data_IF_671013100695
#
_entry.id   IF_671013100695
#
_cell.length_a   1.000
_cell.length_b   1.000
_cell.length_c   1.000
_cell.angle_alpha   90.00
_cell.angle_beta   90.00
_cell.angle_gamma   90.00
#
_symmetry.space_group_name_H-M   'P 1'
#
loop_
_entity.id
_entity.type
_entity.pdbx_description
1 polymer ?
#
# COMPACT_ATOMS: atom_id res chain seq x y z
N UNK A 1 -7.39 -0.61 29.55
CA UNK A 1 -6.87 -1.97 29.31
C UNK A 1 -5.93 -2.22 29.73
N UNK A 2 -5.26 -3.95 30.52
CA UNK A 2 -3.97 -4.19 30.53
C UNK A 2 -3.33 -4.57 29.52
N UNK A 3 -1.74 -4.55 29.49
CA UNK A 3 -1.36 -5.39 28.23
C UNK A 3 -1.92 -6.69 28.21
N UNK A 4 -2.00 -7.67 28.88
CA UNK A 4 -2.81 -8.88 28.58
C UNK A 4 -3.94 -8.62 27.80
N UNK A 5 -4.80 -7.77 28.45
CA UNK A 5 -6.44 -7.37 27.36
C UNK A 5 -6.07 -7.09 26.59
N UNK A 6 -5.09 -6.23 26.15
CA UNK A 6 -4.90 -5.36 24.46
C UNK A 6 -4.33 -6.37 23.59
N UNK A 7 -3.30 -8.01 24.30
CA UNK A 7 -2.83 -8.76 23.12
C UNK A 7 -4.16 -9.87 23.07
N UNK A 8 -4.85 -10.05 23.97
CA UNK A 8 -6.24 -10.96 24.26
C UNK A 8 -7.23 -10.25 23.15
N UNK A 9 -7.43 -9.06 22.62
CA UNK A 9 -8.25 -8.81 21.75
C UNK A 9 -7.36 -8.36 20.50
N UNK A 10 -6.27 -8.43 20.39
CA UNK A 10 -5.81 -8.53 19.07
C UNK A 10 -5.20 -9.94 19.02
N UNK A 11 -5.22 -10.84 19.81
CA UNK A 11 -5.60 -12.39 19.27
C UNK A 11 -6.66 -12.74 18.81
N UNK A 12 -7.92 -12.05 19.01
CA UNK A 12 -9.08 -12.33 18.54
C UNK A 12 -9.80 -11.03 17.47
N UNK A 13 -8.88 -10.86 17.29
CA UNK A 13 -9.25 -9.75 15.20
C UNK A 13 -10.29 -8.55 16.25
N UNK A 14 -10.25 -8.47 17.29
CA UNK A 14 -11.32 -7.08 17.54
C UNK A 14 -10.03 -5.92 17.73
N UNK A 15 -10.23 -5.11 16.72
CA UNK A 15 -9.38 -4.18 17.09
C UNK A 15 -10.06 -2.81 16.66
N UNK A 16 -11.39 -2.33 17.19
CA UNK A 16 -11.69 -1.43 17.40
C UNK A 16 -12.03 -0.62 18.54
N UNK A 17 -11.62 -1.10 19.77
CA UNK A 17 -11.56 -1.28 20.90
C UNK A 17 -10.02 -0.41 21.16
N UNK A 18 -9.24 -1.22 20.32
CA UNK A 18 -7.61 -0.67 20.32
C UNK A 18 -6.86 0.50 19.70
N UNK A 19 -8.11 0.23 18.69
CA UNK A 19 -7.89 1.55 17.48
C UNK A 19 -8.56 2.91 18.08
N UNK A 20 -9.34 3.12 19.45
CA UNK A 20 -9.62 3.85 20.00
C UNK A 20 -8.61 4.82 21.32
N UNK A 21 -7.82 3.85 21.82
CA UNK A 21 -6.70 4.03 22.36
C UNK A 21 -5.24 3.58 22.16
N UNK A 22 -4.65 3.96 20.98
CA UNK A 22 -3.41 3.40 20.36
C UNK A 22 -1.98 4.21 20.73
N UNK A 23 -2.69 4.93 21.91
CA UNK A 23 -1.71 5.40 22.80
C UNK A 23 -1.45 4.33 24.05
N UNK A 24 -2.19 4.09 24.80
CA UNK A 24 -2.30 2.46 25.54
C UNK A 24 -1.93 1.45 24.96
N UNK A 25 -1.86 1.44 23.79
CA UNK A 25 -1.61 -0.27 23.29
C UNK A 25 -0.11 0.58 22.86
N UNK A 26 0.88 1.35 22.29
CA UNK A 26 1.57 1.46 22.89
C UNK A 26 2.78 1.11 23.78
N UNK A 27 2.04 2.08 24.73
CA UNK A 27 2.33 1.53 26.66
C UNK A 27 2.53 0.03 26.49
N UNK A 28 1.45 -0.54 26.24
CA UNK A 28 1.21 -2.22 26.09
C UNK A 28 2.28 -3.22 25.74
N UNK A 29 2.80 -2.64 24.46
CA UNK A 29 3.95 -3.08 23.75
C UNK A 29 5.20 -3.06 24.46
N UNK A 30 5.42 -1.60 24.73
CA UNK A 30 6.44 -1.19 25.68
C UNK A 30 6.67 -1.80 26.78
N UNK A 31 5.25 -2.36 27.70
CA UNK A 31 4.99 -3.11 28.80
C UNK A 31 6.00 -3.84 28.63
N UNK A 32 5.40 -5.38 28.17
CA UNK A 32 6.18 -6.27 27.83
C UNK A 32 7.36 -6.29 27.45
N UNK A 33 7.95 -5.59 26.73
CA UNK A 33 9.47 -5.41 26.36
C UNK A 33 10.25 -5.54 27.61
N UNK A 34 9.37 -4.35 28.24
CA UNK A 34 10.25 -4.22 29.44
C UNK A 34 10.83 -5.20 30.58
N UNK A 35 9.64 -5.96 30.55
CA UNK A 35 9.91 -6.95 31.74
C UNK A 35 10.36 -8.29 30.72
N UNK A 36 11.06 -8.08 29.88
CA UNK A 36 11.16 -9.01 28.66
C UNK A 36 11.13 -10.27 28.10
N UNK A 37 8.95 -9.57 28.43
CA UNK A 37 8.22 -10.79 27.26
C UNK A 37 8.42 -10.37 25.68
N UNK A 38 9.36 -11.03 25.41
CA UNK A 38 9.39 -10.50 23.75
C UNK A 38 8.21 -11.20 23.24
N UNK A 39 7.94 -11.92 23.30
CA UNK A 39 7.00 -12.85 22.67
C UNK A 39 5.87 -12.21 22.82
N UNK A 40 5.43 -11.78 23.42
CA UNK A 40 4.11 -11.20 23.92
C UNK A 40 4.41 -9.71 23.38
N UNK A 41 5.49 -8.74 23.20
CA UNK A 41 5.79 -7.54 22.73
C UNK A 41 5.32 -7.58 21.47
N UNK A 42 6.32 -8.40 20.56
CA UNK A 42 6.05 -8.80 19.08
C UNK A 42 5.30 -9.13 18.59
N UNK A 43 4.25 -10.25 18.91
CA UNK A 43 2.77 -10.27 18.92
C UNK A 43 1.57 -9.08 18.69
N UNK A 44 1.64 -8.38 19.70
CA UNK A 44 0.96 -7.61 20.09
C UNK A 44 1.51 -6.00 18.68
N UNK A 45 2.89 -6.17 18.79
CA UNK A 45 3.14 -5.06 17.59
C UNK A 45 2.59 -5.79 16.07
N UNK A 46 3.17 -6.69 15.79
CA UNK A 46 2.71 -7.15 14.83
C UNK A 46 1.07 -7.82 14.61
N UNK A 47 0.17 -7.52 15.27
CA UNK A 47 -0.93 -7.83 15.41
C UNK A 47 -1.79 -6.43 15.27
N UNK A 48 -1.59 -5.37 15.82
CA UNK A 48 -2.04 -4.38 15.67
C UNK A 48 -0.70 -2.83 15.04
N UNK A 49 -0.18 -2.81 14.43
CA UNK A 49 0.77 -2.03 13.53
C UNK A 49 0.04 -1.06 12.58
N UNK A 50 -1.49 -1.65 12.19
CA UNK A 50 -2.39 -0.84 11.58
C UNK A 50 -3.31 0.09 11.90
N UNK A 51 -3.23 -0.23 12.84
CA UNK A 51 -4.14 0.72 14.15
C UNK A 51 -3.44 2.63 13.86
N UNK A 52 -1.68 2.50 13.98
CA UNK A 52 -1.10 3.52 13.98
C UNK A 52 -1.03 3.87 12.30
N UNK A 53 -0.71 3.49 11.61
CA UNK A 53 -0.95 3.50 10.03
C UNK A 53 -1.75 4.22 9.27
N UNK A 54 -2.90 3.48 10.00
CA UNK A 54 -4.50 4.32 9.16
C UNK A 54 -4.63 5.62 9.77
N UNK A 55 -3.94 5.90 10.39
CA UNK A 55 -4.43 7.61 11.56
C UNK A 55 -2.92 8.15 10.58
N UNK A 56 -1.73 7.70 10.51
CA UNK A 56 -0.48 8.54 10.10
C UNK A 56 0.20 8.64 11.24
N UNK A 57 0.01 7.85 12.40
CA UNK A 57 0.62 8.15 13.43
C UNK A 57 2.26 7.18 13.48
N UNK A 58 3.01 7.49 12.35
CA UNK A 58 4.28 6.88 12.01
C UNK A 58 5.24 6.50 13.20
N UNK A 59 5.44 7.82 14.09
CA UNK A 59 6.50 7.87 15.05
C UNK A 59 6.14 7.21 16.04
N UNK A 60 4.35 6.92 16.20
CA UNK A 60 4.02 6.48 17.58
C UNK A 60 4.08 4.67 17.55
N UNK A 61 3.92 4.38 15.80
CA UNK A 61 3.92 3.32 15.62
C UNK A 61 5.49 2.26 15.48
N UNK A 62 6.11 3.22 14.99
CA UNK A 62 7.84 3.11 14.78
C UNK A 62 8.68 2.63 16.20
N UNK A 63 8.06 3.77 16.82
CA UNK A 63 8.62 3.52 18.26
C UNK A 63 8.17 2.22 19.04
N UNK A 64 7.08 1.82 18.83
CA UNK A 64 6.20 0.85 19.20
C UNK A 64 7.06 -0.43 19.14
N UNK A 65 7.35 -0.61 17.67
CA UNK A 65 8.05 -1.32 16.67
C UNK A 65 9.46 -1.96 17.28
N UNK A 66 10.18 -0.83 17.31
CA UNK A 66 11.54 -0.61 18.15
C UNK A 66 11.75 -0.99 19.14
N UNK A 67 10.43 -0.91 20.08
CA UNK A 67 10.80 -1.23 21.62
C UNK A 67 10.10 -3.11 21.31
N UNK A 68 9.73 -3.62 20.78
CA UNK A 68 9.23 -4.99 20.54
C UNK A 68 10.94 -5.39 20.19
N UNK A 69 11.14 -4.75 19.29
CA UNK A 69 12.38 -5.39 18.25
C UNK A 69 13.51 -5.48 19.21
N UNK A 70 13.79 -4.95 19.73
CA UNK A 70 14.46 -4.45 21.04
C UNK A 70 14.77 -5.29 22.69
N UNK A 71 13.17 -5.78 22.55
CA UNK A 71 13.31 -6.70 23.79
C UNK A 71 13.96 -7.88 23.91
N UNK A 72 14.57 -8.09 24.99
CA UNK A 72 15.56 -8.68 25.31
C UNK A 72 14.59 -10.08 24.97
N UNK A 73 15.33 -11.11 24.39
CA UNK A 73 15.49 -12.24 23.91
C UNK A 73 14.21 -12.15 22.62
N UNK A 74 14.03 -11.07 21.68
CA UNK A 74 13.29 -11.08 20.46
C UNK A 74 14.14 -11.87 19.45
N UNK A 75 15.37 -12.06 19.68
CA UNK A 75 15.97 -12.91 18.50
C UNK A 75 15.14 -14.31 18.69
N UNK A 76 14.84 -15.36 19.72
CA UNK A 76 14.14 -16.32 19.84
C UNK A 76 13.10 -16.23 19.30
N UNK A 77 12.27 -15.53 18.85
CA UNK A 77 10.87 -15.40 18.56
C UNK A 77 10.80 -15.02 16.87
N UNK A 78 10.69 -16.06 16.45
CA UNK A 78 11.44 -15.51 14.99
C UNK A 78 10.30 -15.63 13.92
N UNK A 79 9.16 -16.08 14.35
CA UNK A 79 7.65 -15.86 13.36
C UNK A 79 7.32 -14.22 13.54
N UNK A 80 6.98 -14.12 15.05
CA UNK A 80 6.70 -12.42 15.45
C UNK A 80 7.63 -11.28 14.66
N UNK A 81 8.92 -11.72 15.32
CA UNK A 81 10.05 -11.15 14.92
C UNK A 81 10.16 -11.06 13.57
N UNK A 82 10.27 -11.55 12.52
CA UNK A 82 9.67 -11.36 10.86
C UNK A 82 9.06 -10.37 10.70
N UNK A 83 7.26 -10.70 11.27
CA UNK A 83 6.16 -9.98 11.11
C UNK A 83 6.43 -8.31 11.45
N UNK A 84 6.71 -8.15 12.33
CA UNK A 84 6.90 -7.10 13.22
C UNK A 84 8.47 -5.98 12.68
N UNK A 85 9.39 -7.05 12.09
CA UNK A 85 10.14 -6.40 10.90
C UNK A 85 10.27 -5.90 9.96
N UNK A 86 8.76 -6.71 9.13
CA UNK A 86 7.85 -6.26 8.41
C UNK A 86 6.91 -4.93 8.43
N UNK A 87 6.82 -4.62 9.37
CA UNK A 87 5.88 -3.51 10.03
C UNK A 87 6.58 -2.11 10.08
N UNK A 88 7.92 -2.59 10.74
CA UNK A 88 8.79 -1.38 10.85
C UNK A 88 9.38 -0.95 9.94
N UNK A 89 9.73 -2.16 8.81
CA UNK A 89 10.12 -1.59 7.58
C UNK A 89 9.37 -0.73 6.73
N UNK A 90 7.87 -0.76 6.80
CA UNK A 90 6.58 0.01 6.26
C UNK A 90 6.47 1.14 7.10
N UNK A 91 6.60 1.47 8.67
CA UNK A 91 6.41 2.79 8.65
C UNK A 91 7.87 3.47 8.26
N UNK A 92 9.22 2.47 8.02
CA UNK A 92 10.28 3.47 7.64
C UNK A 92 9.98 3.99 6.32
N UNK A 93 9.53 3.14 5.21
CA UNK A 93 8.97 2.98 3.97
C UNK A 93 8.08 4.57 3.63
N UNK A 94 7.28 4.59 4.75
CA UNK A 94 6.09 5.94 4.81
C UNK A 94 7.11 7.26 5.11
N UNK A 95 7.86 7.17 6.29
CA UNK A 95 8.79 8.27 6.93
C UNK A 95 9.45 8.54 5.70
N UNK A 96 10.38 8.23 4.39
CA UNK A 96 11.10 8.53 3.74
C UNK A 96 12.25 7.52 3.79
N UNK A 97 12.55 6.48 4.66
CA UNK A 97 13.25 6.12 4.87
C UNK A 97 13.82 4.78 4.17
N UNK A 98 13.84 4.97 3.42
CA UNK A 98 14.32 3.69 2.29
C UNK A 98 15.70 2.27 2.35
N UNK A 99 16.73 3.41 3.17
CA UNK A 99 17.42 2.57 3.93
C UNK A 99 17.05 1.28 4.96
N UNK A 100 16.70 2.13 5.71
CA UNK A 100 15.46 1.33 6.88
C UNK A 100 14.52 0.34 6.14
N UNK A 101 13.98 0.65 5.44
CA UNK A 101 12.68 -0.16 4.74
C UNK A 101 13.76 -1.08 4.22
N UNK A 102 14.65 -0.98 3.52
CA UNK A 102 15.10 -2.12 2.86
C UNK A 102 15.86 -3.19 3.91
N UNK A 103 16.79 -2.11 4.83
CA UNK A 103 17.09 -3.98 6.02
C UNK A 103 16.37 -4.56 6.46
N UNK A 104 15.20 -3.80 7.24
CA UNK A 104 14.26 -4.48 7.85
C UNK A 104 13.50 -5.59 7.23
N UNK A 105 13.10 -5.31 5.71
CA UNK A 105 12.11 -6.11 4.80
C UNK A 105 13.56 -6.99 4.54
N UNK A 106 14.95 -7.23 4.35
CA UNK A 106 15.37 -8.46 3.98
C UNK A 106 15.64 -9.20 5.30
N UNK A 107 15.59 -8.52 6.77
CA UNK A 107 15.61 -8.97 8.26
C UNK A 107 14.52 -9.95 7.74
N UNK A 108 13.47 -9.30 7.93
CA UNK A 108 12.42 -10.32 7.77
C UNK A 108 11.68 -11.38 6.97
N UNK A 109 12.45 -11.05 5.75
CA UNK A 109 12.56 -12.46 4.88
C UNK A 109 13.38 -13.41 5.08
N UNK A 110 14.89 -13.37 5.74
CA UNK A 110 15.33 -14.22 6.42
C UNK A 110 14.70 -15.02 7.64
N UNK A 111 14.38 -14.29 8.41
CA UNK A 111 13.74 -14.77 9.29
C UNK A 111 11.89 -15.86 8.84
N UNK A 112 11.33 -15.46 8.21
CA UNK A 112 10.03 -16.41 7.43
C UNK A 112 10.83 -17.25 6.47
N UNK A 113 11.96 -17.20 5.86
CA UNK A 113 12.56 -18.24 5.28
C UNK A 113 13.09 -19.56 6.18
N UNK A 114 13.67 -18.99 7.53
CA UNK A 114 14.05 -19.94 8.37
C UNK A 114 13.06 -20.76 9.28
N UNK A 115 12.00 -20.10 9.37
CA UNK A 115 10.72 -20.89 10.07
C UNK A 115 9.77 -21.30 9.05
N UNK A 116 9.46 -20.90 7.78
CA UNK A 116 8.41 -21.15 6.70
C UNK A 116 7.38 -20.83 7.19
N UNK A 117 7.34 -19.30 7.41
CA UNK A 117 6.62 -18.83 7.58
C UNK A 117 6.17 -17.88 6.23
N UNK A 118 5.10 -18.68 5.64
CA UNK A 118 4.89 -18.29 4.11
C UNK A 118 4.02 -17.00 4.04
N UNK A 119 3.40 -16.29 5.30
CA UNK A 119 2.26 -15.13 5.04
C UNK A 119 4.16 -14.02 5.10
N UNK A 120 4.94 -14.11 6.44
CA UNK A 120 6.06 -13.30 7.06
C UNK A 120 6.65 -13.12 5.65
N UNK A 121 6.73 -14.04 4.76
CA UNK A 121 7.72 -13.83 3.64
C UNK A 121 6.79 -13.35 2.24
N UNK A 122 5.89 -13.61 2.03
CA UNK A 122 5.15 -12.71 1.80
C UNK A 122 4.84 -11.19 2.05
N UNK A 123 4.81 -10.94 2.91
CA UNK A 123 4.83 -9.53 3.66
C UNK A 123 6.33 -9.10 3.41
N UNK A 124 7.25 -9.47 3.64
CA UNK A 124 8.63 -9.31 3.17
C UNK A 124 8.89 -8.85 1.45
N UNK A 125 8.92 -9.65 0.94
CA UNK A 125 8.40 -9.73 -0.44
C UNK A 125 7.90 -8.55 -1.03
N UNK A 126 6.68 -8.30 -0.89
CA UNK A 126 5.73 -7.51 -0.80
C UNK A 126 6.52 -5.93 -0.09
N UNK A 127 7.19 -5.94 0.75
CA UNK A 127 7.77 -4.62 1.57
C UNK A 127 8.83 -4.22 0.58
N UNK A 128 9.88 -5.05 0.10
CA UNK A 128 10.99 -4.93 -0.89
C UNK A 128 10.01 -4.09 -2.53
N UNK A 129 9.16 -4.86 -3.01
CA UNK A 129 8.94 -4.87 -4.00
C UNK A 129 8.40 -3.21 -4.19
N UNK A 130 7.22 -2.84 -2.43
CA UNK A 130 7.19 -1.56 -2.72
C UNK A 130 8.52 -0.46 -2.87
N UNK A 131 9.73 -0.89 -2.62
CA UNK A 131 10.71 -0.22 -2.33
C UNK A 131 11.42 -0.13 -3.70
N UNK A 132 11.02 -1.08 -4.69
CA UNK A 132 11.97 -1.15 -6.33
C UNK A 132 10.72 -0.46 -6.91
N UNK A 133 9.59 -0.42 -6.55
CA UNK A 133 8.41 0.71 -7.30
C UNK A 133 9.26 1.62 -7.06
N UNK A 134 9.55 2.51 -5.59
CA UNK A 134 9.46 3.74 -5.63
C UNK A 134 11.07 4.31 -6.39
N UNK A 135 11.92 3.11 -6.59
CA UNK A 135 13.56 3.08 -6.94
C UNK A 135 13.56 3.36 -8.51
N UNK A 136 11.90 2.77 -8.81
CA UNK A 136 11.75 2.44 -11.03
C UNK A 136 12.31 1.17 -11.18
N UNK A 137 12.48 0.71 -10.43
CA UNK A 137 13.05 -0.72 -10.72
C UNK A 137 11.47 -2.08 -10.78
N UNK A 138 11.08 -1.58 -12.34
CA UNK A 138 10.19 -2.37 -12.44
C UNK A 138 9.68 -3.53 -12.43
N UNK A 139 11.14 -4.52 -13.35
CA UNK A 139 11.02 -5.71 -13.79
C UNK A 139 11.69 -6.55 -11.95
N UNK A 140 11.86 -5.96 -11.05
CA UNK A 140 12.29 -6.38 -9.91
C UNK A 140 10.57 -6.12 -9.06
N UNK A 141 10.11 -5.24 -9.21
CA UNK A 141 9.15 -4.85 -8.81
C UNK A 141 8.05 -6.44 -9.01
N UNK A 142 7.89 -6.52 -10.34
CA UNK A 142 7.00 -7.64 -10.94
C UNK A 142 7.51 -9.26 -10.09
N UNK A 143 8.95 -9.13 -10.77
CA UNK A 143 9.66 -10.99 -10.18
C UNK A 143 9.27 -10.77 -8.44
N UNK A 144 9.40 -9.55 -7.57
CA UNK A 144 9.45 -9.70 -6.21
C UNK A 144 7.87 -10.05 -5.75
N UNK A 145 6.85 -9.28 -6.35
CA UNK A 145 5.33 -9.80 -6.40
C UNK A 145 4.61 -10.97 -6.48
N UNK A 146 5.53 -11.33 -7.88
CA UNK A 146 4.99 -13.00 -7.94
C UNK A 146 5.47 -13.79 -7.05
N UNK A 147 6.67 -13.79 -6.54
CA UNK A 147 7.00 -14.48 -5.35
C UNK A 147 6.30 -14.45 -4.16
N UNK A 148 6.09 -12.88 -4.05
CA UNK A 148 4.99 -13.02 -2.63
C UNK A 148 3.85 -13.61 -2.71
N UNK A 149 3.06 -13.00 -4.40
CA UNK A 149 1.63 -13.95 -4.86
C UNK A 149 1.85 -15.53 -4.54
N UNK A 150 2.87 -16.30 -5.13
CA UNK A 150 2.91 -17.83 -4.80
C UNK A 150 3.08 -18.32 -3.59
N UNK A 151 3.93 -17.15 -2.33
CA UNK A 151 3.45 -18.04 -0.94
C UNK A 151 2.39 -17.39 -0.29
N UNK A 152 1.38 -16.66 -1.23
CA UNK A 152 0.42 -16.07 -0.47
C UNK A 152 -0.59 -17.19 -0.46
N UNK A 153 -0.51 -17.96 -2.04
CA UNK A 153 -1.40 -18.86 -2.28
C UNK A 153 -0.81 -20.23 -1.82
N UNK A 154 0.42 -20.32 -1.78
CA UNK A 154 0.79 -21.45 -0.74
C UNK A 154 0.09 -21.88 0.28
N UNK A 155 -0.04 -20.78 1.03
CA UNK A 155 -0.85 -20.63 2.36
C UNK A 155 -2.29 -21.24 2.52
N UNK A 156 -2.75 -20.43 1.33
CA UNK A 156 -4.41 -20.44 1.27
C UNK A 156 -5.07 -19.10 2.15
N UNK A 157 -3.56 -17.93 1.57
CA UNK A 157 -4.13 -16.66 2.34
C UNK A 157 -4.73 -15.91 0.80
N UNK A 158 -5.87 -15.70 0.53
CA UNK A 158 -6.11 -14.42 -0.24
C UNK A 158 -5.92 -13.21 0.36
N UNK A 159 -5.81 -13.15 1.20
CA UNK A 159 -5.83 -11.08 1.72
C UNK A 159 -4.57 -10.83 2.00
N UNK A 160 -3.77 -12.00 2.08
CA UNK A 160 -2.34 -11.60 2.18
C UNK A 160 -1.57 -11.66 0.14
N UNK A 161 -2.29 -11.77 -0.66
CA UNK A 161 -1.98 -12.06 -1.93
C UNK A 161 -2.82 -10.47 -2.38
N UNK A 162 -3.60 -10.23 -1.75
CA UNK A 162 -4.02 -9.01 -2.44
C UNK A 162 -3.38 -7.29 -2.61
N UNK A 163 -1.64 -7.23 -1.73
CA UNK A 163 -0.79 -6.18 -2.35
C UNK A 163 0.04 -6.46 -3.27
N UNK A 164 0.61 -7.83 -2.80
CA UNK A 164 1.72 -8.16 -4.43
C UNK A 164 0.72 -8.22 -5.65
N UNK A 165 -0.44 -8.60 -5.85
CA UNK A 165 -0.97 -8.85 -6.78
C UNK A 165 -1.27 -7.16 -7.71
N UNK A 166 -1.92 -6.48 -6.72
CA UNK A 166 -1.78 -4.82 -7.21
C UNK A 166 -0.54 -4.12 -7.54
N UNK A 167 0.60 -4.71 -6.86
CA UNK A 167 2.15 -4.30 -7.36
C UNK A 167 3.23 -4.61 -8.24
N UNK A 168 2.37 -6.21 -8.68
CA UNK A 168 2.66 -6.34 -9.95
C UNK A 168 1.90 -5.84 -11.12
N UNK A 169 0.60 -5.68 -11.56
CA UNK A 169 -0.02 -4.77 -11.74
C UNK A 169 0.49 -3.68 -12.56
N UNK A 170 0.96 -2.86 -10.95
CA UNK A 170 1.78 -1.13 -11.22
C UNK A 170 2.86 -1.70 -12.12
N UNK A 171 3.48 -2.45 -11.94
CA UNK A 171 5.13 -2.87 -12.38
C UNK A 171 4.77 -3.13 -13.88
N UNK A 172 4.14 -3.81 -13.99
CA UNK A 172 3.15 -4.07 -15.78
C UNK A 172 3.19 -2.97 -16.32
N UNK A 173 2.40 -2.39 -15.77
CA UNK A 173 1.49 -1.01 -16.37
C UNK A 173 2.68 -0.01 -16.39
N UNK A 174 3.79 0.41 -16.14
CA UNK A 174 4.90 0.77 -15.46
C UNK A 174 5.85 0.60 -17.16
N UNK A 175 6.08 -0.57 -17.00
CA UNK A 175 6.80 -1.08 -18.39
C UNK A 175 5.65 -1.28 -19.71
N UNK A 176 4.34 -0.51 -19.51
CA UNK A 176 3.92 -0.25 -20.77
C UNK A 176 3.32 -1.49 -21.36
N UNK A 177 3.14 -2.19 -20.52
CA UNK A 177 2.70 -3.26 -20.87
C UNK A 177 0.93 -3.56 -20.30
N UNK A 178 0.49 -2.25 -21.19
CA UNK A 178 -1.07 -2.19 -20.82
C UNK A 178 -2.15 -3.48 -20.59
N UNK A 179 -2.23 -4.30 -21.95
CA UNK A 179 -3.14 -5.52 -22.08
C UNK A 179 -2.70 -6.10 -20.81
N UNK A 180 -1.66 -6.60 -20.48
CA UNK A 180 -1.76 -7.61 -19.39
C UNK A 180 -1.31 -7.13 -17.61
N UNK A 181 -1.87 -5.77 -17.44
CA UNK A 181 -1.49 -5.07 -16.89
C UNK A 181 -3.26 -4.80 -16.53
N UNK A 182 -4.21 -4.67 -17.58
CA UNK A 182 -5.41 -4.69 -17.17
C UNK A 182 -6.27 -6.02 -16.66
N UNK A 183 -5.24 -7.03 -17.20
CA UNK A 183 -5.99 -8.73 -16.77
C UNK A 183 -5.72 -8.49 -15.24
N UNK A 184 -4.52 -8.20 -14.68
CA UNK A 184 -4.16 -8.26 -13.33
C UNK A 184 -5.06 -7.03 -12.57
N UNK A 185 -4.97 -6.12 -13.34
CA UNK A 185 -5.80 -5.05 -12.32
C UNK A 185 -7.16 -5.71 -12.34
N UNK A 186 -7.83 -6.27 -12.77
CA UNK A 186 -9.28 -6.88 -13.34
C UNK A 186 -9.13 -7.82 -12.24
N UNK A 187 -8.02 -8.96 -12.17
CA UNK A 187 -7.67 -9.94 -10.78
C UNK A 187 -7.74 -8.92 -9.51
N UNK A 188 -7.09 -7.81 -9.33
CA UNK A 188 -7.01 -7.46 -8.17
C UNK A 188 -8.00 -7.04 -7.57
N UNK A 189 -9.61 -6.59 -8.61
CA UNK A 189 -10.52 -5.28 -8.25
C UNK A 189 -11.31 -6.67 -7.48
N UNK A 190 -11.50 -7.88 -8.20
CA UNK A 190 -12.34 -9.15 -8.43
C UNK A 190 -12.08 -9.66 -6.95
N UNK A 191 -10.38 -9.83 -6.41
CA UNK A 191 -9.84 -10.32 -5.06
C UNK A 191 -10.42 -9.36 -4.18
N UNK A 192 -10.00 -8.11 -4.48
CA UNK A 192 -10.61 -6.60 -3.22
C UNK A 192 -12.10 -7.27 -3.02
N UNK A 193 -13.52 -7.46 -3.91
CA UNK A 193 -14.26 -7.64 -3.93
C UNK A 193 -14.86 -8.78 -3.32
N UNK A 194 -14.21 -9.84 -3.87
CA UNK A 194 -14.83 -11.01 -2.62
C UNK A 194 -14.27 -11.10 -1.24
N UNK A 195 -13.09 -10.47 -1.07
CA UNK A 195 -12.77 -10.19 0.69
C UNK A 195 -13.56 -8.66 0.93
N UNK A 196 -14.28 -8.30 0.27
CA UNK A 196 -14.85 -7.23 1.03
C UNK A 196 -14.01 -6.00 1.19
N UNK A 197 -12.82 -5.63 0.51
CA UNK A 197 -11.69 -4.61 0.72
C UNK A 197 -12.44 -3.59 0.00
N UNK A 198 -13.41 -2.85 0.19
CA UNK A 198 -14.40 -1.59 -0.38
C UNK A 198 -13.40 -0.23 -0.18
N UNK A 199 -12.40 -0.47 0.52
CA UNK A 199 -11.54 1.02 0.73
C UNK A 199 -10.37 0.95 -0.30
N UNK A 200 -10.27 -0.47 -1.04
CA UNK A 200 -9.54 -0.50 -1.88
C UNK A 200 -10.32 -0.31 -3.72
N UNK A 201 -11.03 -0.38 -3.89
CA UNK A 201 -11.90 -0.62 -5.26
C UNK A 201 -11.36 0.84 -5.50
N UNK A 202 -11.93 1.80 -5.21
CA UNK A 202 -11.43 3.25 -5.39
C UNK A 202 -9.85 3.05 -6.46
N UNK A 203 -8.81 2.63 -5.75
CA UNK A 203 -8.00 2.53 -6.06
C UNK A 203 -7.54 1.97 -7.94
N UNK A 204 -8.14 0.90 -7.47
CA UNK A 204 -8.15 -0.53 -8.83
C UNK A 204 -8.73 0.06 -9.71
N UNK A 205 -10.30 0.93 -9.55
CA UNK A 205 -10.75 1.59 -10.36
C UNK A 205 -10.04 2.54 -11.15
N UNK A 206 -9.23 3.26 -10.40
CA UNK A 206 -8.54 4.18 -10.86
C UNK A 206 -7.58 3.78 -11.96
N UNK A 207 -6.69 2.94 -11.54
CA UNK A 207 -6.02 1.94 -12.61
C UNK A 207 -6.11 1.51 -13.88
N UNK A 208 -7.21 1.08 -13.67
CA UNK A 208 -8.12 0.09 -14.49
C UNK A 208 -8.47 1.32 -15.60
N UNK A 209 -8.77 2.47 -15.18
CA UNK A 209 -9.32 3.61 -15.81
C UNK A 209 -8.09 4.19 -16.84
N UNK A 210 -6.84 4.76 -15.73
CA UNK A 210 -5.29 4.72 -16.78
C UNK A 210 -5.33 3.89 -17.73
N UNK A 211 -5.51 2.97 -18.07
CA UNK A 211 -5.15 1.55 -18.40
C UNK A 211 -5.90 1.33 -19.54
N UNK A 212 -7.36 1.92 -19.41
CA UNK A 212 -7.94 1.72 -20.48
C UNK A 212 -7.75 3.01 -21.76
N UNK A 213 -7.50 3.81 -20.80
CA UNK A 213 -6.80 5.58 -21.67
C UNK A 213 -6.21 4.94 -22.26
N UNK A 214 -4.83 4.55 -22.10
CA UNK A 214 -3.63 3.97 -22.80
C UNK A 214 -3.37 3.28 -23.78
N UNK A 215 -4.95 2.04 -23.66
CA UNK A 215 -5.28 1.38 -24.60
C UNK A 215 -6.46 1.74 -25.50
N UNK A 216 -6.53 3.47 -25.50
CA UNK A 216 -7.86 3.90 -26.40
C UNK A 216 -8.88 3.57 -25.88
N UNK A 217 -9.28 2.90 -25.13
CA UNK A 217 -10.72 2.56 -24.88
C UNK A 217 -11.72 3.69 -23.74
N UNK A 218 -11.84 4.88 -24.53
CA UNK A 218 -11.96 5.89 -23.82
C UNK A 218 -13.92 5.69 -23.10
N UNK A 219 -14.45 4.97 -23.39
CA UNK A 219 -15.81 4.74 -22.54
C UNK A 219 -15.51 3.87 -21.94
N UNK A 220 -14.53 2.70 -21.64
CA UNK A 220 -14.08 2.06 -20.45
C UNK A 220 -13.35 2.79 -19.65
N UNK A 221 -12.67 3.61 -19.91
CA UNK A 221 -11.77 4.51 -18.84
C UNK A 221 -13.02 5.56 -18.43
N UNK A 222 -13.95 6.30 -18.58
CA UNK A 222 -14.64 7.37 -18.39
C UNK A 222 -16.03 6.04 -17.09
N UNK A 223 -15.97 4.87 -17.53
CA UNK A 223 -16.99 3.82 -16.77
C UNK A 223 -15.96 3.92 -15.19
N UNK A 224 -15.02 3.36 -15.85
CA UNK A 224 -13.86 2.88 -14.11
C UNK A 224 -13.94 4.20 -13.40
N UNK A 225 -13.84 5.44 -13.94
CA UNK A 225 -13.88 7.11 -13.46
C UNK A 225 -15.02 7.07 -12.57
N UNK A 226 -15.89 6.85 -12.73
CA UNK A 226 -17.28 7.13 -12.58
C UNK A 226 -17.27 6.01 -10.87
N UNK A 227 -16.75 4.80 -11.49
CA UNK A 227 -17.18 3.99 -10.71
C UNK A 227 -16.42 4.33 -9.46
N UNK A 228 -15.07 4.60 -9.49
CA UNK A 228 -14.08 5.42 -8.80
C UNK A 228 -14.84 6.49 -7.30
N UNK A 229 -15.50 7.32 -8.37
CA UNK A 229 -15.86 8.60 -7.58
C UNK A 229 -17.02 8.06 -6.96
N UNK A 230 -17.54 6.85 -6.89
CA UNK A 230 -18.89 6.84 -6.38
C UNK A 230 -18.50 5.79 -5.11
N UNK A 231 -17.16 5.26 -4.84
CA UNK A 231 -16.61 5.06 -3.88
C UNK A 231 -15.73 5.08 -3.05
N UNK A 232 -14.54 6.56 -4.07
CA UNK A 232 -14.25 7.18 -3.20
C UNK A 232 -14.57 8.13 -2.12
N UNK A 233 -13.61 8.42 -0.55
CA UNK A 233 -14.02 9.57 0.13
C UNK A 233 -14.00 10.73 -0.01
N UNK A 234 -15.05 11.06 0.42
CA UNK A 234 -14.67 12.54 0.43
C UNK A 234 -13.35 13.17 1.05
N UNK A 235 -12.61 13.28 0.32
CA UNK A 235 -11.06 13.87 0.65
C UNK A 235 -10.47 14.16 -0.30
N UNK A 236 -9.84 15.68 -0.16
CA UNK A 236 -8.82 16.56 -0.95
C UNK A 236 -8.12 15.92 -1.73
N UNK A 237 -7.19 14.81 -1.34
CA UNK A 237 -6.59 13.91 -2.66
C UNK A 237 -7.70 12.95 -3.97
N UNK A 238 -8.62 12.41 -3.80
CA UNK A 238 -9.62 11.88 -3.87
C UNK A 238 -10.57 12.62 -4.88
N UNK A 239 -10.65 14.05 -4.10
CA UNK A 239 -11.38 14.92 -5.08
C UNK A 239 -10.16 15.62 -6.55
N UNK A 240 -8.18 15.84 -6.14
CA UNK A 240 -7.83 16.79 -6.94
C UNK A 240 -7.53 15.34 -8.31
N UNK A 241 -7.65 13.90 -7.87
CA UNK A 241 -7.43 12.47 -9.23
C UNK A 241 -8.84 12.82 -10.01
N UNK A 242 -10.16 13.24 -9.26
CA UNK A 242 -10.90 13.01 -9.96
C UNK A 242 -10.63 14.11 -10.73
N UNK A 243 -10.59 15.26 -11.11
CA UNK A 243 -10.51 16.20 -11.81
C UNK A 243 -9.05 15.44 -12.64
N UNK A 244 -7.52 15.51 -12.32
CA UNK A 244 -7.10 14.70 -13.32
C UNK A 244 -7.44 13.70 -14.08
N UNK A 245 -8.65 12.82 -13.39
CA UNK A 245 -8.88 11.55 -14.24
C UNK A 245 -10.14 12.00 -15.74
N UNK A 246 -11.04 12.91 -15.03
CA UNK A 246 -11.76 13.97 -15.96
C UNK A 246 -11.05 14.52 -17.26
N UNK A 247 -9.80 15.41 -16.80
CA UNK A 247 -8.82 15.94 -17.48
C UNK A 247 -8.39 14.97 -18.51
N UNK A 248 -8.18 13.62 -18.18
CA UNK A 248 -7.30 12.58 -19.29
C UNK A 248 -8.25 12.42 -20.30
N UNK A 249 -9.63 12.47 -19.62
CA UNK A 249 -10.70 11.93 -20.50
C UNK A 249 -10.91 12.68 -21.85
N UNK A 250 -11.50 14.12 -20.76
CA UNK A 250 -11.82 15.37 -22.14
C UNK A 250 -10.30 15.28 -22.87
N UNK A 251 -9.38 15.41 -22.70
CA UNK A 251 -8.34 15.22 -23.52
C UNK A 251 -7.78 14.33 -24.61
N UNK A 252 -8.55 12.91 -24.40
CA UNK A 252 -9.34 11.82 -24.82
C UNK A 252 -9.98 11.98 -26.34
N UNK A 253 -10.89 12.97 -25.63
CA UNK A 253 -12.04 12.89 -26.69
C UNK A 253 -11.55 14.05 -27.15
N UNK A 254 -10.67 15.25 -27.26
CA UNK A 254 -10.55 16.16 -27.80
C UNK A 254 -11.08 17.67 -27.46
N UNK A 255 -11.48 17.29 -26.10
CA UNK A 255 -12.55 18.66 -25.33
C UNK A 255 -11.10 19.05 -24.88
N UNK A 256 -9.90 19.92 -25.61
CA UNK A 256 -8.94 20.77 -25.11
C UNK A 256 -9.02 21.56 -23.92
N UNK A 257 -10.05 22.69 -23.65
CA UNK A 257 -10.62 24.11 -23.04
C UNK A 257 -10.94 22.98 -21.64
N UNK A 258 -11.10 22.51 -21.46
CA UNK A 258 -12.14 21.41 -20.46
C UNK A 258 -11.07 20.61 -19.35
N UNK A 259 -10.36 19.94 -20.71
CA UNK A 259 -8.87 19.18 -20.13
C UNK A 259 -7.90 19.77 -19.15
N UNK A 260 -7.88 21.13 -19.89
CA UNK A 260 -6.31 22.22 -19.39
C UNK A 260 -6.97 22.71 -17.92
N UNK A 261 -8.82 23.33 -18.47
CA UNK A 261 -8.97 23.51 -16.65
C UNK A 261 -9.25 22.72 -15.71
N UNK A 262 -9.30 21.14 -16.12
CA UNK A 262 -9.80 20.56 -14.68
C UNK A 262 -8.25 19.83 -14.08
N UNK A 263 -7.14 19.91 -15.38
CA UNK A 263 -5.93 19.41 -14.91
C UNK A 263 -4.97 20.47 -14.46
N UNK A 264 -5.66 21.91 -14.12
CA UNK A 264 -4.80 23.12 -13.82
C UNK A 264 -5.65 23.11 -11.80
N UNK A 265 -7.17 22.58 -11.90
CA UNK A 265 -7.55 22.29 -10.55
C UNK A 265 -6.87 21.08 -9.85
N UNK A 266 -7.11 20.14 -10.78
CA UNK A 266 -6.25 18.37 -9.76
C UNK A 266 -4.97 18.91 -9.71
N UNK A 267 -3.72 19.91 -10.40
CA UNK A 267 -3.12 19.68 -10.10
C UNK A 267 -2.64 21.05 -9.19
N UNK A 268 -3.52 21.75 -8.54
CA UNK A 268 -3.84 23.12 -7.58
C UNK A 268 -3.96 21.96 -6.29
N UNK A 269 -4.83 21.43 -6.35
CA UNK A 269 -5.27 20.27 -5.38
C UNK A 269 -3.87 19.58 -5.03
N UNK A 270 -3.77 19.23 -5.60
CA UNK A 270 -2.14 18.21 -5.10
C UNK A 270 -1.09 18.81 -4.32
N UNK A 271 -0.57 20.18 -5.07
CA UNK A 271 0.06 20.98 -4.87
C UNK A 271 -0.16 21.56 -3.13
N UNK A 272 -1.57 21.97 -3.42
CA UNK A 272 -2.08 22.31 -1.70
C UNK A 272 -1.40 21.13 -0.48
N UNK A 273 -1.38 20.17 -0.86
CA UNK A 273 -1.46 18.76 0.10
C UNK A 273 -0.34 18.65 0.03
N UNK A 274 0.80 19.36 -0.66
CA UNK A 274 2.05 19.29 -0.07
C UNK A 274 2.65 17.39 0.15
N UNK A 275 1.95 16.33 -0.75
CA UNK A 275 2.69 14.92 -0.69
C UNK A 275 3.32 14.98 -2.20
N UNK A 276 4.33 14.23 -2.27
CA UNK A 276 5.57 13.27 -3.37
C UNK A 276 4.04 12.58 -3.77
N UNK A 277 4.06 12.47 -4.99
CA UNK A 277 3.66 11.52 -5.76
C UNK A 277 4.38 10.06 -5.94
N UNK A 278 3.73 8.98 -5.95
CA UNK A 278 4.31 7.86 -6.10
C UNK A 278 4.81 8.43 -7.62
N UNK A 279 5.29 6.79 -7.69
CA UNK A 279 5.96 6.78 -9.56
C UNK A 279 4.81 6.55 -10.54
N UNK A 280 4.15 5.63 -10.22
CA UNK A 280 2.90 5.44 -10.77
C UNK A 280 1.81 6.93 -11.07
N UNK A 281 1.15 7.88 -10.07
CA UNK A 281 0.95 8.99 -10.35
C UNK A 281 1.53 9.86 -10.92
N UNK A 282 2.81 9.80 -10.69
CA UNK A 282 3.49 10.91 -11.75
C UNK A 282 3.46 10.59 -13.04
N UNK A 283 4.04 9.49 -13.36
CA UNK A 283 3.36 8.92 -14.71
C UNK A 283 2.31 9.46 -15.25
N UNK A 284 1.35 9.43 -14.92
CA UNK A 284 -0.40 9.94 -15.18
C UNK A 284 0.28 11.49 -15.66
N UNK A 285 0.45 12.25 -14.87
CA UNK A 285 0.32 13.72 -14.36
C UNK A 285 1.55 13.56 -15.90
N UNK A 286 2.39 12.94 -15.85
CA UNK A 286 3.60 13.56 -16.73
C UNK A 286 3.00 12.84 -18.40
N UNK A 287 2.23 12.01 -18.39
CA UNK A 287 1.39 11.57 -19.79
C UNK A 287 0.32 12.65 -20.20
N UNK A 288 -0.21 13.33 -19.24
CA UNK A 288 -1.75 14.27 -19.42
C UNK A 288 -0.63 15.40 -19.86
N UNK A 289 0.26 15.86 -18.68
CA UNK A 289 0.96 17.21 -19.06
C UNK A 289 1.57 17.42 -20.64
N UNK A 290 2.74 16.53 -20.78
CA UNK A 290 3.21 16.39 -22.57
C UNK A 290 1.63 16.33 -23.27
N UNK A 291 0.93 15.78 -23.41
CA UNK A 291 0.07 15.53 -24.24
C UNK A 291 -1.17 16.73 -24.41
N UNK A 292 -1.59 17.95 -23.55
CA UNK A 292 -1.98 18.90 -23.24
C UNK A 292 -1.20 19.86 -24.06
N UNK A 293 -0.01 20.16 -23.54
CA UNK A 293 1.10 20.95 -24.36
C UNK A 293 1.64 20.72 -25.58
N UNK A 294 1.19 19.23 -26.21
CA UNK A 294 1.18 19.12 -27.68
C UNK A 294 0.37 20.43 -28.14
N UNK A 295 -0.95 20.54 -28.03
CA UNK A 295 -2.16 21.28 -28.40
C UNK A 295 -1.82 22.35 -28.74
N UNK A 296 -0.71 23.22 -28.35
CA UNK A 296 -0.10 24.44 -28.20
C UNK A 296 0.35 24.64 -29.45
N UNK A 297 1.00 23.75 -29.67
CA UNK A 297 2.25 23.86 -31.26
C UNK A 297 1.26 23.64 -32.46
#
# INVERSE_FOLDING_TARGET
MTPEEFLDQARRGDLAPLDQDRAALADAVRAFARVGDAASALELAARTWRTWLSHGELDAGSSAMAAALTAPGAETVPVWRARTLYADGLFAFRSGDRRRSWERNQEALTFARTTNDARGECDALTGLARIALRDGEYGEVIELAMQARERARAAGDLEAEASPLHLQAAGVRLQGQFHAARELYMESLDLNNALGNAARLPTEQHNLGWVELHLGNIDAAERRFRERDTHAGADAYGDAWSDINWSAVASARGQWEEAKRRFALGMHGLESLRIALDPDDQSEVDWLSSRLAAVEC
#
